data_IF_323796764132
#
_entry.id   IF_323796764132
#
_cell.length_a   1.000
_cell.length_b   1.000
_cell.length_c   1.000
_cell.angle_alpha   90.00
_cell.angle_beta   90.00
_cell.angle_gamma   90.00
#
_symmetry.space_group_name_H-M   'P 1'
#
loop_
_entity.id
_entity.type
_entity.pdbx_description
1 polymer ?
#
# COMPACT_ATOMS: atom_id res chain seq x y z
N UNK A 1 -14.63 -13.31 30.20
CA UNK A 1 -14.27 -13.37 28.65
C UNK A 1 -13.84 -12.03 28.31
N UNK A 2 -12.28 -12.06 28.55
CA UNK A 2 -11.93 -10.66 27.66
C UNK A 2 -11.40 -10.75 26.02
N UNK A 3 -12.76 -9.41 25.74
CA UNK A 3 -12.77 -9.13 24.70
C UNK A 3 -11.38 -8.30 24.20
N UNK A 4 -10.25 -8.72 23.44
CA UNK A 4 -9.26 -7.70 23.37
C UNK A 4 -9.81 -6.64 22.49
N UNK A 5 -9.46 -5.43 22.47
CA UNK A 5 -9.81 -4.73 22.04
C UNK A 5 -9.45 -5.02 19.55
N UNK A 6 -10.99 -5.23 19.31
CA UNK A 6 -10.52 -5.06 17.73
C UNK A 6 -10.11 -3.72 17.12
N UNK A 7 -9.07 -4.09 17.09
CA UNK A 7 -8.41 -3.30 15.92
C UNK A 7 -8.47 -3.16 14.02
N UNK A 8 -9.69 -2.77 13.88
CA UNK A 8 -10.37 -2.60 12.49
C UNK A 8 -9.76 -1.78 11.56
N UNK A 9 -8.96 -0.65 11.95
CA UNK A 9 -8.57 0.39 10.96
C UNK A 9 -6.82 0.65 11.78
N UNK A 10 -5.84 0.66 11.13
CA UNK A 10 -4.61 1.24 11.56
C UNK A 10 -3.87 2.41 10.28
N UNK A 11 -3.71 3.41 11.13
CA UNK A 11 -3.23 4.33 9.93
C UNK A 11 -1.81 4.76 10.37
N UNK A 12 -0.88 4.83 10.00
CA UNK A 12 0.48 5.07 10.41
C UNK A 12 0.49 6.46 8.60
N UNK A 13 0.55 7.87 9.27
CA UNK A 13 0.91 9.00 8.85
C UNK A 13 1.65 9.97 8.91
N UNK A 14 3.56 10.07 8.53
CA UNK A 14 3.84 10.88 8.44
C UNK A 14 5.17 10.54 9.53
N UNK A 15 4.89 9.12 9.92
CA UNK A 15 5.49 8.73 11.29
C UNK A 15 7.01 8.08 10.82
N UNK A 16 7.72 7.97 11.48
CA UNK A 16 9.32 7.57 10.80
C UNK A 16 9.51 5.94 11.36
N UNK A 17 8.54 4.90 11.15
CA UNK A 17 8.56 3.85 11.13
C UNK A 17 9.15 2.95 9.78
N UNK A 18 10.24 2.00 10.51
CA UNK A 18 10.44 1.48 9.34
C UNK A 18 9.83 0.06 9.09
N UNK A 19 9.91 -0.50 7.87
CA UNK A 19 8.97 -2.06 7.54
C UNK A 19 9.06 -3.01 8.81
N UNK A 20 10.03 -3.39 9.34
CA UNK A 20 9.74 -4.60 10.40
C UNK A 20 9.18 -4.08 11.20
N UNK A 21 10.07 -2.63 11.94
CA UNK A 21 8.71 -2.40 13.31
C UNK A 21 6.91 -2.02 12.65
N UNK A 22 7.07 -1.84 11.80
CA UNK A 22 5.30 -2.19 11.55
C UNK A 22 4.77 -3.78 11.09
N UNK A 23 5.61 -4.09 10.75
CA UNK A 23 5.19 -5.55 10.45
C UNK A 23 4.98 -6.26 11.66
N UNK A 24 5.79 -6.25 12.92
CA UNK A 24 5.74 -6.29 14.57
C UNK A 24 4.35 -6.19 15.24
N UNK A 25 3.75 -4.45 14.47
CA UNK A 25 2.93 -3.90 15.32
C UNK A 25 1.48 -5.05 13.90
N UNK A 26 1.81 -5.19 13.29
CA UNK A 26 0.86 -5.45 12.19
C UNK A 26 0.38 -7.02 12.53
N UNK A 27 1.07 -7.76 13.12
CA UNK A 27 1.30 -8.95 13.71
C UNK A 27 0.20 -9.47 14.70
N UNK A 28 0.49 -8.30 15.68
CA UNK A 28 -0.57 -8.14 16.57
C UNK A 28 -1.83 -7.55 16.47
N UNK A 29 -2.44 -7.14 15.08
CA UNK A 29 -3.80 -6.75 14.70
C UNK A 29 -4.28 -7.85 13.64
N UNK A 30 -4.56 -9.31 13.73
CA UNK A 30 -4.81 -10.06 12.56
C UNK A 30 -5.83 -9.59 11.96
N UNK A 31 -6.73 -9.46 12.87
CA UNK A 31 -8.46 -8.94 12.48
C UNK A 31 -8.43 -7.61 11.58
N UNK A 32 -6.93 -7.08 11.61
CA UNK A 32 -7.61 -5.69 10.52
C UNK A 32 -7.96 -5.81 9.23
N UNK A 33 -9.25 -4.56 9.50
CA UNK A 33 -9.98 -4.56 7.95
C UNK A 33 -9.28 -3.61 7.01
N UNK A 34 -8.73 -2.58 7.52
CA UNK A 34 -8.03 -1.22 6.81
C UNK A 34 -7.01 -0.75 7.23
N UNK A 35 -5.90 -0.99 6.27
CA UNK A 35 -4.82 0.11 7.07
C UNK A 35 -4.17 0.82 5.76
N UNK A 36 -3.99 2.54 6.45
CA UNK A 36 -3.53 3.39 5.55
C UNK A 36 -2.27 3.84 6.17
N UNK A 37 -1.30 4.13 4.95
CA UNK A 37 0.12 4.50 4.80
C UNK A 37 0.38 5.78 4.61
N UNK A 38 0.71 6.76 5.25
CA UNK A 38 1.37 7.69 4.47
C UNK A 38 2.63 7.58 5.15
N UNK A 39 3.38 7.42 4.14
CA UNK A 39 4.92 7.66 4.34
C UNK A 39 5.74 9.43 5.11
N UNK A 40 7.25 8.91 5.62
CA UNK A 40 7.28 10.19 5.95
C UNK A 40 8.02 11.20 4.98
N UNK A 41 7.66 12.80 4.62
CA UNK A 41 8.17 13.33 3.87
C UNK A 41 9.69 13.58 3.97
N UNK A 42 10.17 13.70 3.12
CA UNK A 42 12.18 13.98 2.72
C UNK A 42 12.69 14.88 3.90
N UNK A 43 11.77 15.51 4.29
CA UNK A 43 12.31 16.75 5.55
C UNK A 43 12.59 16.61 6.78
N UNK A 44 12.67 14.95 7.02
CA UNK A 44 12.28 14.63 8.47
C UNK A 44 13.68 13.15 9.15
N UNK A 45 14.35 13.64 8.24
CA UNK A 45 15.65 12.21 8.47
C UNK A 45 16.94 12.76 7.09
N UNK A 46 18.01 12.48 7.79
CA UNK A 46 19.41 12.13 7.07
C UNK A 46 19.31 10.72 6.30
N UNK A 47 17.97 9.83 5.88
CA UNK A 47 18.64 8.98 4.50
C UNK A 47 18.65 9.51 3.66
N UNK A 48 19.11 8.60 2.47
CA UNK A 48 19.11 9.12 1.03
C UNK A 48 17.83 9.42 0.55
N UNK A 49 17.82 10.51 0.23
CA UNK A 49 16.39 11.25 -0.81
C UNK A 49 15.39 10.37 -1.23
N UNK A 50 14.36 10.29 -1.26
CA UNK A 50 13.41 9.91 -2.01
C UNK A 50 12.89 7.98 -1.36
N UNK A 51 13.63 7.76 -0.67
CA UNK A 51 13.47 5.90 -0.37
C UNK A 51 11.94 5.73 0.64
N UNK A 52 11.09 4.56 -0.26
CA UNK A 52 10.51 4.32 1.24
C UNK A 52 11.01 3.71 2.30
N UNK A 53 10.60 3.91 3.38
CA UNK A 53 11.37 3.10 4.77
C UNK A 53 10.11 2.34 5.37
N UNK A 54 8.68 2.56 5.13
CA UNK A 54 7.69 2.09 5.67
C UNK A 54 7.31 1.16 4.90
N UNK A 55 6.99 1.21 3.04
CA UNK A 55 6.36 0.37 2.47
C UNK A 55 7.71 0.49 1.38
N UNK A 56 8.21 -0.79 1.98
CA UNK A 56 9.72 -1.07 1.51
C UNK A 56 8.94 -2.31 -0.09
N UNK A 57 9.90 -3.24 -0.74
CA UNK A 57 9.70 -4.01 -1.30
C UNK A 57 9.64 -5.23 -0.26
N UNK A 58 10.32 -5.74 0.67
CA UNK A 58 10.21 -6.76 1.85
C UNK A 58 8.37 -6.41 2.37
N UNK A 59 8.61 -5.64 2.54
CA UNK A 59 7.22 -5.12 3.13
C UNK A 59 6.20 -5.84 2.73
N UNK A 60 6.32 -5.57 0.90
CA UNK A 60 4.63 -5.63 0.00
C UNK A 60 5.39 -7.19 0.06
N UNK A 61 6.29 -8.25 -0.11
CA UNK A 61 6.43 -9.56 -0.39
C UNK A 61 5.74 -9.97 0.92
N UNK A 62 6.09 -9.42 2.14
CA UNK A 62 5.09 -10.20 3.17
C UNK A 62 3.62 -9.73 3.50
N UNK A 63 3.22 -8.76 2.72
CA UNK A 63 1.72 -9.12 2.72
C UNK A 63 1.56 -9.71 1.43
N UNK A 64 1.95 -10.00 0.49
CA UNK A 64 2.35 -10.77 -0.47
C UNK A 64 1.79 -12.74 -0.06
N UNK A 65 2.62 -13.12 0.41
CA UNK A 65 3.20 -14.05 1.20
C UNK A 65 1.28 -14.35 2.76
N UNK A 66 0.80 -13.33 2.73
CA UNK A 66 -0.17 -13.33 3.41
C UNK A 66 0.00 -13.98 4.96
N UNK A 67 1.26 -13.33 5.52
CA UNK A 67 1.37 -14.18 6.98
C UNK A 67 0.86 -13.17 7.89
N UNK A 68 0.51 -12.08 7.69
CA UNK A 68 0.12 -10.81 7.99
C UNK A 68 -0.68 -10.13 7.61
N UNK A 69 -2.25 -9.56 8.17
CA UNK A 69 -3.31 -9.23 8.14
C UNK A 69 -4.27 -10.02 6.85
N UNK A 70 -4.69 -11.21 7.49
CA UNK A 70 -5.22 -12.21 6.91
C UNK A 70 -6.40 -11.99 6.39
N UNK A 71 -7.37 -10.46 6.78
CA UNK A 71 -8.74 -10.42 6.61
C UNK A 71 -8.48 -8.96 6.35
N UNK A 72 -7.51 -8.50 5.61
CA UNK A 72 -7.24 -7.59 5.07
C UNK A 72 -8.10 -6.99 3.81
N UNK A 73 -8.97 -6.16 3.86
CA UNK A 73 -10.00 -5.46 2.97
C UNK A 73 -9.56 -4.47 1.89
N UNK A 74 -9.09 -3.32 2.82
CA UNK A 74 -8.58 -1.83 2.37
C UNK A 74 -7.21 -1.25 2.01
N UNK A 75 -6.66 -1.05 1.69
CA UNK A 75 -4.94 -0.43 1.47
C UNK A 75 -5.14 0.35 0.99
N UNK A 76 -4.38 1.38 1.85
CA UNK A 76 -4.48 3.31 1.06
C UNK A 76 -2.76 3.17 1.29
N UNK A 77 -1.80 3.53 0.66
CA UNK A 77 -0.56 3.47 0.34
C UNK A 77 -0.33 5.23 -0.18
N UNK A 78 0.28 6.22 0.49
CA UNK A 78 1.31 7.33 -0.08
C UNK A 78 2.56 7.19 0.23
N UNK A 79 3.45 6.68 -0.99
CA UNK A 79 4.49 6.50 -0.80
C UNK A 79 5.65 7.00 -2.04
N UNK A 80 7.04 7.04 -1.69
CA UNK A 80 7.95 7.88 -2.82
C UNK A 80 8.17 6.63 -4.07
N UNK A 81 7.71 5.58 -4.27
CA UNK A 81 8.02 4.55 -4.78
C UNK A 81 9.03 4.71 -5.49
N UNK A 82 10.17 4.05 -4.38
CA UNK A 82 11.62 3.39 -4.47
C UNK A 82 11.39 1.87 -4.39
N UNK A 83 10.93 1.68 -5.52
CA UNK A 83 10.80 -0.50 -5.50
C UNK A 83 11.89 -0.88 -7.03
N UNK A 84 12.69 -0.29 -7.54
CA UNK A 84 13.51 -0.56 -8.13
C UNK A 84 14.15 -1.49 -8.54
N UNK A 85 13.90 -2.30 -9.37
CA UNK A 85 14.29 -3.85 -9.82
C UNK A 85 13.20 -4.66 -9.09
N UNK A 86 11.94 -4.24 -8.90
CA UNK A 86 10.90 -5.19 -8.12
C UNK A 86 9.65 -4.52 -9.32
N UNK A 87 9.43 -4.26 -10.04
CA UNK A 87 8.50 -3.55 -10.88
C UNK A 87 7.33 -4.19 -10.99
N UNK A 88 7.35 -5.28 -10.46
CA UNK A 88 5.53 -6.27 -10.09
C UNK A 88 5.21 -6.34 -8.84
N UNK A 89 6.02 -5.93 -7.73
CA UNK A 89 5.67 -6.54 -6.75
C UNK A 89 4.45 -6.10 -6.28
N UNK A 90 4.12 -4.64 -6.31
CA UNK A 90 2.76 -4.22 -5.76
C UNK A 90 1.59 -5.16 -6.55
N UNK A 91 1.72 -5.07 -7.53
CA UNK A 91 0.83 -5.77 -8.55
C UNK A 91 0.62 -7.28 -8.12
N UNK A 92 1.64 -7.96 -7.88
CA UNK A 92 1.96 -9.50 -7.21
C UNK A 92 1.08 -9.36 -5.77
N UNK A 93 1.32 -8.45 -4.71
CA UNK A 93 0.78 -8.16 -3.41
C UNK A 93 -1.04 -8.18 -3.82
N UNK A 94 -1.52 -7.46 -4.96
CA UNK A 94 -2.52 -7.07 -4.61
C UNK A 94 -3.39 -8.35 -5.47
N UNK A 95 -2.45 -9.01 -6.15
CA UNK A 95 -3.28 -10.45 -7.17
C UNK A 95 -3.30 -11.55 -5.83
N UNK A 96 -2.20 -11.70 -4.94
CA UNK A 96 -2.51 -13.01 -4.52
C UNK A 96 -3.18 -12.58 -3.26
N UNK A 97 -3.27 -11.44 -2.84
CA UNK A 97 -4.52 -10.49 -1.57
C UNK A 97 -5.98 -10.35 -2.29
N UNK A 98 -6.05 -10.78 -3.33
CA UNK A 98 -7.53 -10.89 -3.91
C UNK A 98 -8.02 -11.79 -4.02
N UNK A 99 -7.30 -12.46 -4.58
CA UNK A 99 -7.43 -14.23 -4.83
C UNK A 99 -7.17 -15.59 -3.40
N UNK A 100 -6.89 -15.32 -2.73
CA UNK A 100 -6.22 -15.83 -1.54
C UNK A 100 -6.52 -15.56 -0.37
N UNK A 101 -7.18 -15.83 0.55
CA UNK A 101 -7.45 -15.79 2.01
C UNK A 101 -7.91 -14.71 2.38
N UNK A 102 -7.19 -13.40 2.08
CA UNK A 102 -7.52 -12.23 1.94
C UNK A 102 -8.85 -11.27 1.20
N UNK A 103 -9.75 -11.27 1.48
CA UNK A 103 -10.84 -10.52 0.67
C UNK A 103 -10.58 -9.10 0.00
N UNK A 104 -8.81 -8.93 -0.16
CA UNK A 104 -8.56 -7.23 -0.63
C UNK A 104 -9.68 -6.69 -1.95
N UNK A 105 -10.55 -5.88 -1.27
CA UNK A 105 -11.67 -4.97 -2.04
C UNK A 105 -11.12 -4.09 -2.97
N UNK A 106 -10.29 -2.96 -2.15
CA UNK A 106 -9.94 -1.53 -2.61
C UNK A 106 -8.72 -1.69 -2.19
N UNK A 107 -7.72 -0.98 -3.69
CA UNK A 107 -6.54 -0.38 -3.11
C UNK A 107 -6.33 1.20 -3.43
N UNK A 108 -5.82 1.79 -3.18
CA UNK A 108 -5.45 3.03 -3.49
C UNK A 108 -3.76 3.28 -3.11
N UNK A 109 -2.84 3.89 -4.12
CA UNK A 109 -1.62 3.99 -4.00
C UNK A 109 -1.51 5.53 -4.54
N UNK A 110 -1.04 6.41 -4.05
CA UNK A 110 -0.29 7.53 -4.35
C UNK A 110 1.13 7.72 -4.47
N UNK A 111 1.72 8.04 -5.46
CA UNK A 111 3.06 8.17 -5.41
C UNK A 111 3.62 9.47 -5.77
N UNK A 112 4.37 9.81 -4.56
CA UNK A 112 5.69 10.94 -4.76
C UNK A 112 6.60 10.96 -5.41
N UNK A 113 7.11 12.00 -6.27
CA UNK A 113 7.94 11.95 -6.54
C UNK A 113 8.33 10.97 -7.85
N UNK A 114 8.89 11.23 -9.04
CA UNK A 114 8.96 10.74 -10.47
C UNK A 114 9.33 9.98 -10.91
N UNK A 115 11.25 9.69 -10.17
CA UNK A 115 11.90 8.90 -10.72
C UNK A 115 11.60 7.67 -10.32
N UNK A 116 11.17 7.03 -11.63
CA UNK A 116 11.10 5.11 -11.57
C UNK A 116 9.61 4.56 -11.49
N UNK A 117 8.64 5.02 -11.63
CA UNK A 117 6.95 4.56 -11.18
C UNK A 117 6.97 3.28 -12.89
N UNK A 118 7.40 2.46 -12.37
CA UNK A 118 7.31 1.19 -13.41
C UNK A 118 6.05 0.08 -13.33
N UNK A 119 4.90 1.08 -13.28
CA UNK A 119 3.39 0.00 -12.64
C UNK A 119 2.94 -0.65 -13.52
N UNK A 120 2.63 -1.96 -13.96
CA UNK A 120 2.32 -2.78 -14.49
C UNK A 120 0.85 -2.58 -14.68
N UNK A 121 0.30 -1.37 -15.70
CA UNK A 121 -0.87 -0.94 -15.82
C UNK A 121 -2.04 -1.82 -16.39
N UNK A 122 -1.37 -2.50 -17.17
CA UNK A 122 -2.14 -3.98 -17.89
C UNK A 122 -2.78 -4.70 -17.07
N UNK A 123 -1.72 -5.00 -15.96
CA UNK A 123 -1.95 -6.17 -14.97
C UNK A 123 -2.72 -5.49 -13.40
N UNK A 124 -2.61 -4.28 -13.32
CA UNK A 124 -3.64 -3.56 -12.68
C UNK A 124 -4.83 -3.46 -13.04
N UNK A 125 -5.27 -3.12 -14.53
CA UNK A 125 -6.60 -2.88 -15.33
C UNK A 125 -7.49 -4.38 -14.85
N UNK A 126 -6.58 -5.29 -15.51
CA UNK A 126 -7.03 -6.81 -15.33
C UNK A 126 -7.16 -7.15 -13.50
N UNK A 127 -7.03 -6.97 -13.02
CA UNK A 127 -7.60 -6.84 -11.65
C UNK A 127 -8.70 -5.90 -11.24
N UNK A 128 -9.25 -5.05 -11.79
CA UNK A 128 -10.18 -4.13 -12.05
C UNK A 128 -11.24 -5.33 -12.65
N UNK A 129 -11.08 -5.73 -13.36
CA UNK A 129 -11.66 -6.96 -14.02
C UNK A 129 -12.38 -7.92 -13.47
N UNK A 130 -11.11 -8.60 -13.08
CA UNK A 130 -11.56 -9.32 -11.63
C UNK A 130 -12.36 -8.94 -10.16
N UNK A 131 -12.76 -7.44 -10.58
CA UNK A 131 -13.33 -6.86 -9.44
C UNK A 131 -12.71 -6.37 -8.05
N UNK A 132 -11.28 -6.02 -8.43
CA UNK A 132 -10.73 -5.21 -7.70
C UNK A 132 -10.84 -3.67 -7.79
N UNK A 133 -11.49 -2.61 -6.95
CA UNK A 133 -11.41 -1.82 -6.74
C UNK A 133 -9.36 -0.91 -6.47
N UNK A 134 -9.22 -0.78 -7.70
CA UNK A 134 -7.85 -0.27 -7.66
C UNK A 134 -7.54 0.73 -8.28
N UNK A 135 -6.95 2.21 -7.49
CA UNK A 135 -6.65 3.79 -7.73
C UNK A 135 -5.10 4.08 -7.92
N UNK A 136 -4.67 4.35 -8.62
CA UNK A 136 -3.06 4.77 -8.68
C UNK A 136 -3.43 6.43 -9.23
N UNK A 137 -2.59 6.99 -8.39
CA UNK A 137 -2.18 8.82 -8.54
C UNK A 137 -1.03 8.88 -8.23
N UNK A 138 -0.73 9.64 -9.31
CA UNK A 138 0.73 10.31 -8.98
C UNK A 138 0.74 12.49 -8.09
N UNK A 139 1.98 12.15 -7.35
CA UNK A 139 1.57 13.54 -6.80
C UNK A 139 3.19 14.53 -6.60
N UNK A 140 3.16 15.83 -6.53
CA UNK A 140 4.14 16.73 -5.96
C UNK A 140 4.71 16.42 -4.84
N UNK A 141 3.70 15.91 -4.40
CA UNK A 141 4.28 15.92 -2.73
C UNK A 141 3.02 15.07 -1.72
N UNK A 142 3.31 14.77 -0.46
CA UNK A 142 2.52 14.13 0.20
C UNK A 142 0.95 14.88 0.36
N UNK A 143 1.28 16.11 0.77
CA UNK A 143 0.40 16.83 1.48
C UNK A 143 -0.68 17.62 0.61
N UNK A 144 -0.47 17.65 -0.95
CA UNK A 144 -1.08 18.12 -2.50
C UNK A 144 -2.36 17.17 -2.10
N UNK A 145 -3.82 17.67 -2.60
CA UNK A 145 -4.85 17.22 -3.01
C UNK A 145 -4.60 16.63 -4.35
N UNK A 146 -3.84 18.05 -4.76
CA UNK A 146 -3.84 17.64 -6.45
C UNK A 146 -2.65 16.48 -6.88
N UNK A 147 -3.27 15.47 -7.42
CA UNK A 147 -2.88 14.44 -8.31
C UNK A 147 -3.56 14.28 -9.32
N UNK A 148 -2.38 13.77 -10.14
CA UNK A 148 -2.30 13.24 -11.73
C UNK A 148 -2.98 11.76 -11.30
N UNK A 149 -4.23 11.48 -12.03
CA UNK A 149 -4.73 10.14 -11.68
C UNK A 149 -4.08 9.07 -12.84
N UNK A 150 -3.44 8.37 -12.39
CA UNK A 150 -2.82 7.44 -13.48
C UNK A 150 -3.41 6.08 -14.01
N UNK A 151 -4.66 5.44 -12.44
CA UNK A 151 -5.21 4.72 -13.06
C UNK A 151 -6.69 4.66 -11.94
N UNK A 152 -7.98 5.22 -12.68
CA UNK A 152 -9.01 5.88 -11.81
C UNK A 152 -9.85 4.30 -11.67
N UNK A 153 -10.60 4.41 -10.54
CA UNK A 153 -11.27 3.03 -10.19
C UNK A 153 -12.58 3.01 -11.27
N UNK A 154 -12.43 2.05 -11.64
CA UNK A 154 -13.47 1.65 -13.22
C UNK A 154 -14.93 2.35 -12.91
N UNK A 155 -15.68 3.22 -13.67
CA UNK A 155 -16.87 3.41 -13.13
C UNK A 155 -17.20 2.27 -13.93
N UNK A 156 -18.44 1.61 -13.38
CA UNK A 156 -19.30 0.92 -13.59
C UNK A 156 -20.02 1.01 -14.88
N UNK A 157 -20.24 0.50 -15.55
CA UNK A 157 -20.97 -0.15 -17.23
C UNK A 157 -21.92 -0.47 -17.08
#
# INVERSE_FOLDING_TARGET
>A
MNSSPRIHTFQVNRFPLEDHHLLLILEKMPNLLKLDITEAGWMWNSAPNGKNRTVTVRFLQDLTRARVLPHLKDIRLVVHNDWAGNDRVFEEMLESRSRWASLLRSAYLKVVDEAGVNLDLTRLRRLQEEGLAVRVARGFNFDADEVVEVLGYRKDI
#
